data_IF_483894976472
#
_entry.id   IF_483894976472
#
_cell.length_a   1.000
_cell.length_b   1.000
_cell.length_c   1.000
_cell.angle_alpha   90.00
_cell.angle_beta   90.00
_cell.angle_gamma   90.00
#
_symmetry.space_group_name_H-M   'P 1'
#
loop_
_entity.id
_entity.type
_entity.pdbx_description
1 polymer ?
#
# COMPACT_ATOMS: atom_id res chain seq x y z
N UNK A 1 -19.14 -1.79 14.58
CA UNK A 1 -19.19 -3.01 13.64
C UNK A 1 -17.32 -2.82 14.14
N UNK A 2 -16.63 -3.87 15.10
CA UNK A 2 -15.33 -4.30 15.27
C UNK A 2 -14.28 -4.23 13.85
N UNK A 3 -13.96 -3.30 12.98
CA UNK A 3 -13.95 -2.82 11.48
C UNK A 3 -12.06 -4.49 11.72
N UNK A 4 -12.11 -5.37 10.90
CA UNK A 4 -11.06 -6.64 10.77
C UNK A 4 -9.93 -6.34 10.34
N UNK A 5 -9.71 -4.86 9.93
CA UNK A 5 -8.27 -4.58 9.50
C UNK A 5 -8.41 -3.01 10.24
N UNK A 6 -8.33 -2.85 11.31
CA UNK A 6 -7.07 -1.31 11.79
C UNK A 6 -5.84 -1.89 11.97
N UNK A 7 -4.85 -1.17 11.97
CA UNK A 7 -3.56 -0.80 11.86
C UNK A 7 -3.12 -1.65 13.61
N UNK A 8 -3.71 -2.12 14.02
CA UNK A 8 -3.25 -2.98 15.35
C UNK A 8 -4.08 -4.41 15.24
N UNK A 9 -4.56 -4.54 14.03
CA UNK A 9 -5.37 -5.82 13.56
C UNK A 9 -3.58 -6.92 13.72
N UNK A 10 -3.81 -8.06 14.13
CA UNK A 10 -3.02 -9.13 13.26
C UNK A 10 -3.08 -10.33 12.46
N UNK A 11 -4.55 -9.48 11.39
CA UNK A 11 -4.38 -10.72 10.35
C UNK A 11 -3.83 -9.58 8.89
N UNK A 12 -2.84 -10.73 8.28
CA UNK A 12 -2.91 -10.21 6.98
C UNK A 12 -3.66 -10.23 6.10
N UNK A 13 -4.06 -8.95 5.46
CA UNK A 13 -4.86 -8.99 4.29
C UNK A 13 -4.63 -9.45 3.26
N UNK A 14 -5.59 -10.55 2.51
CA UNK A 14 -5.47 -11.85 1.47
C UNK A 14 -6.26 -11.26 0.30
N UNK A 15 -6.94 -10.24 0.15
CA UNK A 15 -7.55 -9.78 -0.87
C UNK A 15 -7.00 -8.30 -1.29
N UNK A 16 -7.29 -7.66 -2.27
CA UNK A 16 -7.02 -6.65 -3.13
C UNK A 16 -7.68 -5.38 -2.25
N UNK A 17 -8.63 -5.57 -2.25
CA UNK A 17 -9.73 -4.80 -1.56
C UNK A 17 -9.47 -4.70 -0.12
N UNK A 18 -8.90 -5.55 0.92
CA UNK A 18 -8.81 -5.62 2.47
C UNK A 18 -6.91 -5.10 2.23
N UNK A 19 -6.13 -5.22 1.42
CA UNK A 19 -5.00 -4.47 1.38
C UNK A 19 -5.06 -2.92 1.49
N UNK A 20 -6.32 -2.54 0.49
CA UNK A 20 -5.86 -0.37 0.15
C UNK A 20 -7.19 -0.46 1.58
N UNK A 21 -7.82 -0.98 1.96
CA UNK A 21 -9.13 -1.03 3.01
C UNK A 21 -7.50 -0.39 4.13
N UNK A 22 -6.80 -1.26 4.17
CA UNK A 22 -6.02 -1.54 5.48
C UNK A 22 -5.22 -0.34 5.27
N UNK A 23 -4.30 -0.03 4.35
CA UNK A 23 -3.31 0.76 3.92
C UNK A 23 -3.92 2.39 4.15
N UNK A 24 -5.39 2.67 3.52
CA UNK A 24 -6.14 3.81 3.77
C UNK A 24 -6.29 4.15 5.35
N UNK A 25 -6.43 3.03 5.99
CA UNK A 25 -6.92 3.26 7.72
C UNK A 25 -5.41 3.83 7.92
N UNK A 26 -4.55 3.21 7.76
CA UNK A 26 -2.83 2.93 8.02
C UNK A 26 -2.33 4.64 7.85
N UNK A 27 -2.55 5.21 6.35
CA UNK A 27 -1.90 6.49 6.52
C UNK A 27 -2.69 7.44 7.03
N UNK A 28 -4.27 7.33 7.20
CA UNK A 28 -5.21 8.32 8.27
C UNK A 28 -4.81 8.20 9.39
N UNK A 29 -4.23 6.97 9.79
CA UNK A 29 -3.47 6.90 11.43
C UNK A 29 -2.19 7.32 11.85
N UNK A 30 -1.28 6.94 10.50
CA UNK A 30 0.47 7.93 11.00
C UNK A 30 0.56 8.81 9.94
N UNK A 31 -0.59 9.29 9.19
CA UNK A 31 -0.22 10.43 8.12
C UNK A 31 0.78 9.79 6.84
N UNK A 32 1.20 10.82 5.66
CA UNK A 32 1.79 10.46 4.57
C UNK A 32 3.19 11.04 4.69
N UNK A 33 4.32 10.31 4.31
CA UNK A 33 5.35 10.48 4.57
C UNK A 33 5.81 11.51 2.55
N UNK A 34 6.05 12.91 3.12
CA UNK A 34 6.30 13.61 2.05
C UNK A 34 8.07 14.06 1.45
N UNK A 35 8.62 13.54 0.74
CA UNK A 35 10.30 14.10 0.74
C UNK A 35 11.10 13.02 -0.41
N UNK A 36 12.20 13.50 -0.26
CA UNK A 36 13.06 13.05 -1.55
C UNK A 36 13.69 11.61 -0.44
N UNK A 37 13.53 10.48 -1.13
CA UNK A 37 14.90 8.90 0.29
C UNK A 37 12.71 8.83 0.55
N UNK A 38 12.91 7.29 -0.10
CA UNK A 38 11.84 6.27 0.31
C UNK A 38 12.20 5.47 1.91
N UNK A 39 11.90 5.54 2.68
CA UNK A 39 12.22 4.10 3.72
C UNK A 39 11.82 2.84 3.45
N UNK A 40 13.25 2.28 2.98
CA UNK A 40 13.86 1.45 2.80
C UNK A 40 14.06 0.57 4.13
N UNK A 41 12.82 -0.47 4.64
CA UNK A 41 13.54 -0.76 6.10
C UNK A 41 11.98 -1.47 6.50
N UNK A 42 12.55 -2.53 7.13
CA UNK A 42 11.29 -3.64 8.24
C UNK A 42 11.41 -2.70 9.61
N UNK A 43 9.87 -2.75 9.61
CA UNK A 43 9.51 -2.31 10.89
C UNK A 43 9.04 -1.02 11.35
N UNK A 44 9.68 0.07 10.49
CA UNK A 44 9.60 1.47 10.41
C UNK A 44 8.79 1.98 9.69
N UNK A 45 7.48 1.38 9.04
CA UNK A 45 6.00 1.94 8.61
C UNK A 45 5.03 1.67 9.22
N UNK A 46 4.94 1.02 10.39
CA UNK A 46 3.72 0.65 10.76
C UNK A 46 3.29 1.44 12.08
N UNK A 47 4.24 2.78 12.37
CA UNK A 47 3.93 3.61 13.10
C UNK A 47 4.15 5.15 13.16
N UNK A 48 4.84 4.81 11.95
CA UNK A 48 5.40 6.43 10.97
C UNK A 48 4.68 6.60 9.58
N UNK A 49 4.73 7.76 9.79
CA UNK A 49 3.95 8.56 8.20
C UNK A 49 4.63 7.42 6.85
N UNK A 50 4.10 7.54 6.15
CA UNK A 50 4.20 6.06 5.24
C UNK A 50 3.69 6.76 3.63
N UNK A 51 4.48 6.13 2.86
CA UNK A 51 4.13 6.54 1.81
C UNK A 51 2.50 5.27 1.12
N UNK A 52 1.55 5.50 0.35
CA UNK A 52 0.40 4.57 -0.17
C UNK A 52 1.64 3.28 -0.31
N UNK A 53 2.70 3.64 -1.16
CA UNK A 53 3.42 2.10 -1.21
C UNK A 53 3.55 1.68 -0.35
N UNK A 54 4.35 2.01 0.58
CA UNK A 54 4.04 1.46 1.67
C UNK A 54 3.46 1.20 2.75
N UNK A 55 2.56 1.92 3.18
CA UNK A 55 0.94 1.38 3.17
C UNK A 55 0.65 -0.39 2.64
N UNK A 56 0.52 -0.01 1.14
CA UNK A 56 0.63 -1.27 0.97
C UNK A 56 0.83 -2.31 0.99
N UNK A 57 2.46 -2.41 1.58
CA UNK A 57 3.87 -3.20 1.78
C UNK A 57 3.53 -4.23 3.00
N UNK A 58 3.22 -2.59 4.26
CA UNK A 58 2.46 -3.23 5.47
C UNK A 58 1.16 -4.11 6.22
N UNK A 59 0.00 -3.73 4.88
CA UNK A 59 -1.28 -4.39 4.32
C UNK A 59 -0.92 -5.90 4.74
N UNK A 60 0.27 -5.93 3.34
CA UNK A 60 0.46 -7.24 3.01
C UNK A 60 1.70 -8.41 3.75
N UNK A 61 1.46 -7.26 5.32
CA UNK A 61 2.61 -8.49 5.99
C UNK A 61 3.82 -8.04 6.52
N UNK A 62 4.32 -7.28 5.59
CA UNK A 62 5.95 -6.73 5.14
C UNK A 62 6.25 -5.90 6.53
N UNK A 63 6.91 -6.72 7.76
CA UNK A 63 7.33 -5.97 8.95
C UNK A 63 6.15 -6.33 9.98
N UNK A 64 5.47 -7.44 9.42
CA UNK A 64 4.26 -7.90 10.52
C UNK A 64 4.02 -9.04 10.64
N UNK A 65 4.67 -9.85 9.83
CA UNK A 65 4.15 -11.18 10.00
C UNK A 65 5.08 -11.89 11.10
N UNK A 66 4.02 -12.61 11.79
CA UNK A 66 4.58 -13.14 12.99
C UNK A 66 5.30 -14.27 13.14
N UNK A 67 6.54 -14.80 14.01
CA UNK A 67 7.49 -15.66 13.90
C UNK A 67 6.17 -16.93 14.87
N UNK A 68 6.39 -18.25 13.35
CA UNK A 68 5.65 -19.02 14.15
C UNK A 68 4.14 -19.37 13.46
N UNK A 69 4.20 -18.49 12.04
CA UNK A 69 2.95 -18.92 12.01
C UNK A 69 3.19 -18.92 10.27
N UNK A 70 2.34 -19.99 9.79
CA UNK A 70 2.65 -19.86 8.11
C UNK A 70 1.58 -18.85 7.22
N UNK A 71 2.37 -18.75 6.75
CA UNK A 71 1.33 -17.89 5.54
C UNK A 71 1.46 -18.05 4.07
N UNK A 72 0.39 -18.30 3.36
CA UNK A 72 0.48 -18.28 1.83
C UNK A 72 1.36 -16.93 1.16
N UNK A 73 2.75 -16.80 1.33
CA UNK A 73 3.43 -15.92 0.62
C UNK A 73 2.94 -15.73 -0.68
N UNK A 74 2.66 -16.43 -1.68
CA UNK A 74 2.55 -16.24 -2.75
C UNK A 74 1.47 -15.58 -3.30
N UNK A 75 -0.13 -15.88 -2.42
CA UNK A 75 -0.50 -15.62 -2.60
C UNK A 75 -1.14 -13.89 -2.14
N UNK A 76 -0.57 -13.59 -0.90
CA UNK A 76 -0.57 -12.65 -0.40
C UNK A 76 0.63 -11.02 -1.52
N UNK A 77 1.67 -11.78 -2.02
CA UNK A 77 2.43 -11.37 -2.55
C UNK A 77 1.48 -10.50 -3.75
N UNK A 78 0.99 -12.02 -4.57
CA UNK A 78 -0.32 -11.35 -5.64
C UNK A 78 -0.87 -10.73 -5.51
N UNK A 79 -1.40 -10.89 -4.48
CA UNK A 79 -3.03 -9.77 -4.03
C UNK A 79 -2.18 -8.07 -3.60
N UNK A 80 -1.01 -8.48 -3.18
CA UNK A 80 -0.26 -7.01 -2.70
C UNK A 80 -0.05 -6.35 -4.14
N UNK A 81 0.67 -6.82 -5.37
CA UNK A 81 0.63 -6.40 -6.77
C UNK A 81 -0.38 -6.17 -7.41
N UNK A 82 -1.70 -6.80 -7.00
CA UNK A 82 -2.67 -6.25 -7.74
C UNK A 82 -3.25 -5.07 -7.02
N UNK A 83 -3.33 -5.07 -6.02
CA UNK A 83 -3.41 -3.55 -5.11
C UNK A 83 -2.82 -2.37 -5.68
N UNK A 84 -1.43 -2.74 -6.16
CA UNK A 84 -0.82 -1.85 -6.59
C UNK A 84 -1.06 -1.29 -8.09
N UNK A 85 -1.62 -2.45 -8.54
CA UNK A 85 -1.81 -2.03 -10.14
C UNK A 85 -3.14 -1.18 -10.09
N UNK A 86 -4.29 -1.65 -9.27
CA UNK A 86 -5.22 -1.02 -9.13
C UNK A 86 -5.21 0.66 -8.48
N UNK A 87 -4.34 1.00 -7.47
CA UNK A 87 -4.26 2.39 -6.93
C UNK A 87 -3.13 3.41 -7.89
N UNK A 88 -1.75 2.45 -8.65
CA UNK A 88 -1.23 3.06 -9.11
C UNK A 88 -2.49 3.55 -11.15
N UNK A 89 -2.60 2.61 -11.36
CA UNK A 89 -3.90 3.03 -12.59
C UNK A 89 -5.06 4.38 -12.35
N UNK A 90 -5.39 3.93 -11.40
CA UNK A 90 -6.28 4.99 -10.64
C UNK A 90 -5.84 6.56 -10.30
N UNK A 91 -4.61 6.71 -10.09
CA UNK A 91 -3.70 7.75 -9.47
C UNK A 91 -3.49 8.24 -11.35
N UNK A 92 -3.23 7.63 -12.02
CA UNK A 92 -2.48 7.71 -13.36
C UNK A 92 -4.09 8.25 -14.27
N UNK A 93 -5.13 7.43 -14.11
CA UNK A 93 -5.94 8.11 -14.86
C UNK A 93 -6.22 6.66 -15.82
N UNK A 94 -5.43 6.32 -15.92
CA UNK A 94 -5.07 4.77 -17.11
C UNK A 94 -4.56 3.62 -16.76
N UNK A 95 -4.56 2.83 -17.47
CA UNK A 95 -3.98 1.53 -17.48
C UNK A 95 -2.33 1.96 -17.85
N UNK A 96 -1.31 1.64 -17.58
CA UNK A 96 -0.21 1.14 -17.36
C UNK A 96 0.00 0.03 -18.47
N UNK A 97 1.15 0.70 -19.71
CA UNK A 97 1.09 0.37 -20.95
C UNK A 97 2.85 0.02 -19.93
N UNK A 98 2.91 -1.59 -20.57
CA UNK A 98 4.27 -2.29 -19.81
C UNK A 98 4.60 -3.18 -20.87
N UNK A 99 5.81 -3.51 -21.30
CA UNK A 99 6.33 -4.70 -22.07
C UNK A 99 6.03 -6.13 -21.40
N UNK A 100 5.80 -6.33 -20.46
CA UNK A 100 5.58 -7.33 -19.69
C UNK A 100 5.04 -7.20 -18.20
N UNK A 101 4.92 -7.81 -17.51
CA UNK A 101 3.97 -8.02 -15.87
C UNK A 101 5.12 -7.74 -14.62
N UNK A 102 6.55 -8.02 -15.35
CA UNK A 102 7.60 -7.59 -14.47
C UNK A 102 7.97 -5.66 -14.94
N UNK A 103 7.97 -5.30 -15.90
CA UNK A 103 8.27 -4.15 -16.00
C UNK A 103 6.64 -3.04 -15.66
N UNK A 104 5.64 -3.73 -15.79
CA UNK A 104 4.10 -3.32 -14.98
C UNK A 104 4.23 -3.18 -13.73
N UNK A 105 4.95 -3.76 -13.35
CA UNK A 105 5.16 -3.85 -11.63
C UNK A 105 5.95 -2.74 -11.00
N UNK A 106 7.00 -2.46 -11.44
CA UNK A 106 7.93 -1.19 -11.96
C UNK A 106 7.63 0.04 -12.20
N UNK A 107 6.53 0.07 -13.03
CA UNK A 107 5.67 1.11 -13.30
C UNK A 107 4.78 1.53 -12.37
N UNK A 108 3.89 0.85 -11.41
CA UNK A 108 2.93 1.08 -11.24
C UNK A 108 3.78 1.60 -9.72
N UNK A 109 5.03 1.33 -9.11
CA UNK A 109 5.28 1.80 -8.23
C UNK A 109 6.17 3.15 -8.23
N UNK A 110 6.18 3.42 -9.50
CA UNK A 110 7.07 4.90 -9.61
C UNK A 110 6.23 5.51 -9.89
N UNK A 111 4.41 5.26 -9.85
CA UNK A 111 3.55 6.07 -10.36
C UNK A 111 3.15 6.77 -8.77
N UNK A 112 3.28 5.25 -7.87
CA UNK A 112 2.69 5.64 -6.29
C UNK A 112 3.86 6.82 -6.14
N UNK A 113 4.60 6.42 -6.01
CA UNK A 113 6.19 6.98 -5.53
C UNK A 113 6.09 8.45 -6.25
N UNK A 114 6.08 8.64 -7.77
CA UNK A 114 6.06 10.03 -8.18
C UNK A 114 4.71 10.77 -7.21
N UNK A 115 3.65 10.22 -7.58
CA UNK A 115 2.33 10.50 -7.58
C UNK A 115 2.34 11.65 -5.73
N UNK A 116 3.07 10.52 -4.57
CA UNK A 116 3.41 10.75 -3.14
C UNK A 116 4.31 12.44 -2.80
N UNK A 117 5.35 12.01 -4.12
CA UNK A 117 6.33 13.27 -4.22
C UNK A 117 5.64 14.44 -4.60
N UNK A 118 4.69 14.15 -5.01
CA UNK A 118 3.99 15.59 -5.42
C UNK A 118 3.68 16.76 -4.37
N UNK A 119 4.29 18.16 -4.38
CA UNK A 119 3.80 19.05 -3.53
C UNK A 119 2.78 19.42 -3.31
N UNK A 120 2.02 18.96 -1.49
CA UNK A 120 0.91 19.48 -1.03
C UNK A 120 -0.38 18.30 -0.77
N UNK A 121 0.54 17.07 -1.69
CA UNK A 121 -0.11 15.89 -1.39
C UNK A 121 -0.48 15.45 0.30
N UNK A 122 -1.69 15.45 1.16
CA UNK A 122 -2.05 14.92 2.04
C UNK A 122 -2.19 13.74 2.70
N UNK A 123 -2.48 13.24 3.62
CA UNK A 123 -3.15 11.96 4.23
C UNK A 123 -4.28 11.57 3.34
N UNK A 124 -5.32 12.48 3.40
CA UNK A 124 -6.60 12.84 3.10
C UNK A 124 -6.56 12.34 1.66
N UNK A 125 -6.14 12.86 1.01
CA UNK A 125 -5.92 13.22 -0.46
C UNK A 125 -5.14 11.47 -0.48
N UNK A 126 -4.34 10.79 -0.13
CA UNK A 126 -4.07 9.28 -0.16
C UNK A 126 -5.24 8.77 0.33
N UNK A 127 -5.71 8.62 1.66
CA UNK A 127 -6.85 7.34 2.05
C UNK A 127 -7.36 7.54 1.11
N UNK A 128 -8.15 8.87 0.44
CA UNK A 128 -9.77 8.97 -0.44
C UNK A 128 -8.99 8.04 -1.67
N UNK A 129 -7.86 8.31 -2.17
CA UNK A 129 -7.56 7.12 -3.20
C UNK A 129 -7.59 5.85 -2.70
N UNK A 130 -7.37 5.39 -2.25
CA UNK A 130 -7.06 4.03 -1.77
C UNK A 130 -8.72 3.85 -1.24
N UNK A 131 -9.63 4.82 -0.60
CA UNK A 131 -11.24 4.51 -0.17
C UNK A 131 -12.13 4.06 -1.83
N UNK A 132 -11.62 5.13 -2.42
CA UNK A 132 -12.76 5.13 -3.83
C UNK A 132 -12.72 3.41 -4.67
N UNK A 133 -11.53 2.71 -4.07
CA UNK A 133 -11.57 1.28 -5.04
C UNK A 133 -12.24 -0.10 -4.45
N UNK A 134 -13.20 0.99 -3.25
CA UNK A 134 -14.39 -0.37 -2.56
C UNK A 134 -15.52 0.00 -2.45
#
# INVERSE_FOLDING_TARGET
MPTRHTPESIVIADTPAAILEWAARHIEHVGIHQGPRLFDGPGRTATLPCWPRGALQVAAGHGRGAAGRTYDWDRIDRTRDQAFATLAETLAGHPVDADDPGAAKVLHRQVLDRWSAEPGRTAADAARAEHALF
#
